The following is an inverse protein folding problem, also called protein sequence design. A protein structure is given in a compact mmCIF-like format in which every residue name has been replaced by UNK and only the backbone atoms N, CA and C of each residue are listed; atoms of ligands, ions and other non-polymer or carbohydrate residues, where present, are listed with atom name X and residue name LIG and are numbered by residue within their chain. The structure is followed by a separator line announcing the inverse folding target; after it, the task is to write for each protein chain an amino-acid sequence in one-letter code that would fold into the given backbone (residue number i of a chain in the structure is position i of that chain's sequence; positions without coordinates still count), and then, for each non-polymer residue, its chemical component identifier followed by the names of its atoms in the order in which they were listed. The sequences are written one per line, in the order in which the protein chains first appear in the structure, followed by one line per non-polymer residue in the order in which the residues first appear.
data_IF_877132247879
#
_entry.id   IF_877132247879
#
_cell.length_a   1.000
_cell.length_b   1.000
_cell.length_c   1.000
_cell.angle_alpha   90.00
_cell.angle_beta   90.00
_cell.angle_gamma   90.00
#
_symmetry.space_group_name_H-M   'P 1'
#
loop_
_entity.id
_entity.type
_entity.pdbx_description
1 polymer ?
#
# COMPACT_ATOMS: atom_id res chain seq x y z
N UNK A 1 56.29 0.13 -20.89
CA UNK A 1 55.42 1.05 -20.15
C UNK A 1 54.46 1.24 -20.15
N UNK A 2 54.04 -0.06 -19.10
CA UNK A 2 53.55 1.34 -17.46
C UNK A 2 52.85 2.38 -17.26
N UNK A 3 51.38 1.66 -16.47
CA UNK A 3 50.76 2.92 -16.22
C UNK A 3 50.05 3.70 -16.62
N UNK A 4 48.99 4.38 -16.27
CA UNK A 4 47.70 4.56 -15.76
C UNK A 4 46.78 4.48 -15.78
N UNK A 5 45.86 4.30 -14.58
CA UNK A 5 44.63 4.42 -14.13
C UNK A 5 44.40 5.42 -13.50
N UNK A 6 42.85 6.38 -13.72
CA UNK A 6 42.39 7.51 -13.19
C UNK A 6 41.02 7.09 -13.62
N UNK A 7 40.15 6.58 -12.51
CA UNK A 7 39.70 7.17 -11.17
C UNK A 7 38.97 8.17 -10.61
N UNK A 8 37.86 7.79 -10.05
CA UNK A 8 36.57 9.18 -9.86
C UNK A 8 35.02 8.41 -11.09
N UNK A 9 34.36 7.85 -9.75
CA UNK A 9 33.59 7.91 -8.64
C UNK A 9 33.59 9.26 -8.50
N UNK A 10 31.96 9.64 -9.36
CA UNK A 10 31.17 10.39 -8.33
C UNK A 10 29.63 9.87 -7.56
N UNK A 11 30.36 8.99 -6.29
CA UNK A 11 29.30 8.65 -6.02
C UNK A 11 28.44 9.52 -5.37
N UNK A 12 27.00 9.56 -5.09
CA UNK A 12 26.32 10.06 -3.99
C UNK A 12 26.09 10.84 -3.07
N UNK A 13 25.38 12.44 -2.77
CA UNK A 13 25.54 13.04 -2.26
C UNK A 13 24.07 13.06 -2.24
N UNK A 14 23.92 12.36 -1.44
CA UNK A 14 22.07 12.52 -0.99
C UNK A 14 22.23 12.82 0.63
N UNK A 15 21.36 13.47 0.92
CA UNK A 15 21.31 14.72 1.77
C UNK A 15 20.35 13.87 2.76
N UNK A 16 20.23 14.08 4.08
CA UNK A 16 19.42 13.44 5.16
C UNK A 16 18.30 14.15 5.40
N UNK A 17 17.96 15.10 4.66
CA UNK A 17 16.16 16.07 4.61
C UNK A 17 15.53 15.14 3.72
N UNK A 18 15.95 14.39 2.94
CA UNK A 18 14.94 13.83 2.25
C UNK A 18 14.75 12.27 2.73
N UNK A 19 15.62 11.72 3.52
CA UNK A 19 15.02 10.35 3.69
C UNK A 19 13.83 10.93 5.28
N UNK A 20 13.93 12.07 6.07
CA UNK A 20 12.72 12.10 6.96
C UNK A 20 11.89 12.66 6.32
N UNK A 21 11.74 13.14 5.33
CA UNK A 21 10.15 13.70 4.32
C UNK A 21 9.86 12.50 4.33
N UNK A 22 10.28 11.16 3.66
CA UNK A 22 9.88 10.17 2.59
C UNK A 22 9.32 9.13 4.32
N UNK A 23 9.68 9.57 5.33
CA UNK A 23 9.18 8.64 6.48
C UNK A 23 8.32 9.41 6.88
N UNK A 24 8.44 10.43 6.82
CA UNK A 24 7.20 10.89 7.30
C UNK A 24 5.48 10.51 6.07
N UNK A 25 5.92 10.72 5.08
CA UNK A 25 4.65 10.09 4.23
C UNK A 25 4.56 9.09 4.15
N UNK A 26 5.63 8.09 4.08
CA UNK A 26 5.14 6.62 4.28
C UNK A 26 4.36 6.38 5.71
N UNK A 27 4.71 7.15 6.72
CA UNK A 27 3.85 7.13 8.38
C UNK A 27 2.89 7.05 7.84
N UNK A 28 2.53 8.54 7.36
CA UNK A 28 0.88 9.06 6.60
C UNK A 28 0.02 7.92 5.77
N UNK A 29 0.93 7.33 5.42
CA UNK A 29 0.27 6.09 4.16
C UNK A 29 -0.35 5.32 4.81
N UNK A 30 0.72 4.57 5.83
CA UNK A 30 0.24 3.76 6.84
C UNK A 30 -1.12 4.06 7.78
N UNK A 31 -0.95 4.96 8.28
CA UNK A 31 -1.80 5.80 8.97
C UNK A 31 -3.22 5.94 8.10
N UNK A 32 -3.43 6.13 7.24
CA UNK A 32 -4.69 6.16 5.80
C UNK A 32 -5.13 5.11 5.95
N UNK A 33 -3.99 4.09 5.68
CA UNK A 33 -5.08 2.39 5.59
C UNK A 33 -5.11 1.70 6.64
N UNK A 34 -4.41 1.84 7.68
CA UNK A 34 -5.33 1.46 9.08
C UNK A 34 -6.54 1.98 9.25
N UNK A 35 -6.91 2.98 9.06
CA UNK A 35 -7.92 3.90 9.27
C UNK A 35 -9.26 3.52 8.59
N UNK A 36 -8.76 3.27 7.11
CA UNK A 36 -9.39 2.93 6.01
C UNK A 36 -9.73 1.33 6.69
N UNK A 37 -9.31 0.26 6.76
CA UNK A 37 -9.61 -1.49 7.41
C UNK A 37 -10.18 -0.83 8.60
N UNK A 38 -9.98 0.03 9.78
CA UNK A 38 -10.60 0.47 10.92
C UNK A 38 -12.39 0.31 10.30
N UNK A 39 -12.26 1.33 9.27
CA UNK A 39 -13.72 1.27 9.36
C UNK A 39 -14.36 0.33 8.69
N UNK A 40 -13.73 -0.55 7.52
CA UNK A 40 -14.25 -1.82 7.60
C UNK A 40 -14.52 -2.76 8.49
N UNK A 41 -13.73 -3.01 9.43
CA UNK A 41 -13.84 -4.28 10.00
C UNK A 41 -15.13 -3.44 10.96
N UNK A 42 -15.22 -1.89 11.52
CA UNK A 42 -16.74 -1.94 11.91
C UNK A 42 -17.81 -1.82 11.26
N UNK A 43 -17.77 -2.23 9.67
CA UNK A 43 -18.95 -2.31 8.79
C UNK A 43 -19.27 -3.49 8.89
N UNK A 44 -18.18 -4.48 8.46
CA UNK A 44 -17.88 -6.02 9.24
C UNK A 44 -18.66 -6.48 10.28
N UNK A 45 -18.27 -5.80 11.57
CA UNK A 45 -19.21 -6.44 12.96
C UNK A 45 -20.17 -6.01 12.93
N UNK A 46 -20.76 -4.60 11.97
CA UNK A 46 -22.15 -4.89 12.56
C UNK A 46 -22.74 -5.58 11.41
N UNK A 47 -22.32 -5.95 9.66
CA UNK A 47 -22.93 -7.50 9.42
C UNK A 47 -23.29 -8.61 10.10
N UNK A 48 -21.82 -8.72 11.13
CA UNK A 48 -22.15 -9.75 11.78
C UNK A 48 -23.08 -9.79 12.79
N UNK A 49 -23.55 -8.76 13.44
CA UNK A 49 -24.86 -8.65 14.38
C UNK A 49 -26.06 -8.66 13.72
N UNK A 50 -26.08 -7.80 12.59
CA UNK A 50 -27.15 -8.47 11.40
C UNK A 50 -28.04 -9.21 11.31
N UNK A 51 -26.22 -10.17 10.91
CA UNK A 51 -27.07 -11.87 10.52
C UNK A 51 -27.32 -12.37 11.90
N UNK A 52 -26.51 -12.24 12.85
CA UNK A 52 -26.44 -12.82 14.46
C UNK A 52 -28.39 -12.69 14.60
N UNK A 53 -29.02 -11.33 14.56
CA UNK A 53 -30.04 -11.00 14.64
C UNK A 53 -30.87 -11.54 13.78
N UNK A 54 -30.81 -12.11 12.99
CA UNK A 54 -31.58 -12.42 11.81
C UNK A 54 -31.93 -11.51 10.91
N UNK A 55 -31.72 -10.77 10.52
CA UNK A 55 -31.87 -9.10 9.64
C UNK A 55 -32.26 -9.96 8.65
N UNK A 56 -32.99 -8.94 7.62
CA UNK A 56 -33.21 -9.34 6.19
C UNK A 56 -32.29 -9.30 5.03
N UNK A 57 -32.26 -10.58 4.23
CA UNK A 57 -31.17 -11.14 3.54
C UNK A 57 -30.58 -10.03 2.83
N UNK A 58 -31.88 -9.24 1.81
CA UNK A 58 -31.21 -7.78 1.06
C UNK A 58 -30.39 -6.97 1.90
N UNK A 59 -30.75 -6.57 3.25
CA UNK A 59 -29.97 -5.81 3.70
C UNK A 59 -28.68 -6.52 4.35
N UNK A 60 -28.18 -7.41 4.79
CA UNK A 60 -27.07 -7.97 4.68
C UNK A 60 -26.54 -8.05 3.58
N UNK A 61 -26.58 -8.06 2.74
CA UNK A 61 -26.17 -8.36 1.08
C UNK A 61 -25.22 -6.79 0.36
N UNK A 62 -26.62 -6.00 0.86
CA UNK A 62 -26.36 -4.40 0.74
C UNK A 62 -24.88 -3.73 1.74
N UNK A 63 -25.11 -4.50 2.60
CA UNK A 63 -23.98 -4.03 3.75
C UNK A 63 -22.60 -4.88 3.52
N UNK A 64 -22.47 -6.16 3.30
CA UNK A 64 -21.59 -6.92 3.01
C UNK A 64 -20.59 -6.43 1.67
N UNK A 65 -21.59 -5.70 0.77
CA UNK A 65 -21.20 -4.95 -0.82
C UNK A 65 -20.21 -3.58 0.14
N UNK A 66 -21.17 -2.81 0.68
CA UNK A 66 -20.37 -1.81 1.15
C UNK A 66 -19.07 -2.40 2.12
N UNK A 67 -18.79 -3.43 2.70
CA UNK A 67 -17.47 -3.78 3.25
C UNK A 67 -16.50 -4.04 2.53
N UNK A 68 -16.96 -5.05 0.90
CA UNK A 68 -15.92 -4.98 -0.04
C UNK A 68 -15.32 -3.98 -0.43
N UNK A 69 -16.69 -2.99 -0.79
CA UNK A 69 -16.09 -1.76 -1.53
C UNK A 69 -15.16 -1.04 -0.65
N UNK A 70 -15.20 -0.98 0.90
CA UNK A 70 -14.27 -0.31 1.46
C UNK A 70 -12.72 -0.87 1.48
N UNK A 71 -12.76 -2.22 1.79
CA UNK A 71 -11.68 -3.08 1.73
C UNK A 71 -10.86 -2.84 -0.05
N UNK A 72 -11.47 -3.02 -0.89
CA UNK A 72 -11.15 -2.73 -2.44
C UNK A 72 -10.42 -1.39 -2.01
N UNK A 73 -10.75 -0.16 -1.26
CA UNK A 73 -9.78 1.05 -1.38
C UNK A 73 -9.18 0.90 -0.39
N UNK A 74 -8.95 0.30 0.26
CA UNK A 74 -7.75 0.29 1.08
C UNK A 74 -6.85 -0.63 0.69
N UNK A 75 -6.96 -1.87 -0.08
CA UNK A 75 -6.27 -2.40 -1.30
C UNK A 75 -5.61 -2.19 -1.91
N UNK A 76 -6.54 -0.95 -2.93
CA UNK A 76 -5.70 0.13 -4.03
C UNK A 76 -4.84 1.01 -3.30
N UNK A 77 -5.09 1.44 -1.89
CA UNK A 77 -4.25 2.61 -1.02
C UNK A 77 -3.11 1.93 -0.65
N UNK A 78 -2.70 0.62 -0.89
CA UNK A 78 -1.61 -0.67 0.12
C UNK A 78 -0.86 -0.48 -1.60
N UNK A 79 -1.34 -1.06 -2.36
CA UNK A 79 -0.67 -1.53 -3.75
C UNK A 79 -0.04 0.22 -4.35
N UNK A 80 -1.22 0.65 -4.35
CA UNK A 80 -0.53 2.10 -5.06
C UNK A 80 0.86 3.12 -4.42
N UNK A 81 0.50 2.85 -3.08
CA UNK A 81 1.91 3.20 -1.86
C UNK A 81 3.29 2.24 -2.26
N UNK A 82 3.04 0.77 -2.73
CA UNK A 82 4.07 0.20 -3.12
C UNK A 82 4.68 0.26 -4.33
N UNK A 83 3.80 1.12 -5.31
CA UNK A 83 4.34 0.86 -6.58
C UNK A 83 4.81 2.15 -6.73
N UNK A 84 4.75 3.31 -5.78
CA UNK A 84 5.29 4.91 -5.46
C UNK A 84 6.99 3.83 -5.39
N UNK A 85 6.70 3.52 -3.47
CA UNK A 85 8.06 2.76 -3.28
C UNK A 85 9.08 2.23 -4.57
N UNK A 86 8.32 1.73 -5.28
CA UNK A 86 8.88 0.33 -6.26
C UNK A 86 9.50 1.76 -7.40
N UNK A 87 8.96 2.65 -7.95
CA UNK A 87 9.55 3.72 -8.95
C UNK A 87 10.59 4.74 -8.00
N UNK A 88 10.67 5.04 -6.86
CA UNK A 88 11.37 5.76 -6.05
C UNK A 88 12.93 5.14 -5.48
N UNK A 89 12.79 3.42 -5.48
CA UNK A 89 13.49 3.15 -4.78
C UNK A 89 14.94 3.12 -5.64
N UNK A 90 16.21 3.17 -5.47
CA UNK A 90 16.87 2.60 -5.90
C UNK A 90 17.52 1.22 -7.30
N UNK A 91 17.49 0.97 -8.40
CA UNK A 91 17.52 0.02 -9.09
C UNK A 91 17.97 -1.27 -8.14
N UNK A 92 16.79 -2.09 -8.14
CA UNK A 92 16.77 -3.56 -7.67
C UNK A 92 16.66 -3.10 -5.48
N UNK A 93 16.34 -2.21 -5.08
CA UNK A 93 16.18 -1.69 -3.66
C UNK A 93 14.73 -1.98 -3.55
N UNK A 94 13.56 -1.84 -4.86
CA UNK A 94 12.21 -2.05 -4.26
C UNK A 94 12.21 -3.11 -3.45
N UNK A 95 10.83 -2.49 -2.60
CA UNK A 95 10.12 -3.61 -1.90
C UNK A 95 9.53 -4.93 -2.66
N UNK A 96 9.12 -4.42 -3.45
CA UNK A 96 8.38 -5.45 -4.69
C UNK A 96 8.77 -5.61 -5.97
N UNK A 97 8.50 -6.47 -6.74
CA UNK A 97 8.78 -6.37 -8.29
C UNK A 97 7.92 -5.70 -9.08
N UNK A 98 7.83 -5.03 -9.91
CA UNK A 98 6.85 -4.56 -10.90
C UNK A 98 5.79 -5.85 -11.02
N UNK A 99 6.07 -6.78 -11.75
CA UNK A 99 5.23 -8.09 -12.28
C UNK A 99 4.56 -8.64 -10.92
N UNK A 100 5.00 -8.24 -10.14
CA UNK A 100 4.28 -8.82 -8.27
C UNK A 100 3.55 -8.15 -7.98
N UNK A 101 3.40 -6.81 -8.65
CA UNK A 101 2.26 -5.33 -7.94
C UNK A 101 1.14 -5.52 -8.53
N UNK A 102 1.70 -5.99 -10.15
CA UNK A 102 0.60 -6.14 -11.15
C UNK A 102 -0.30 -7.11 -10.80
N UNK A 103 0.30 -8.29 -10.08
CA UNK A 103 -0.39 -9.67 -9.79
C UNK A 103 -1.32 -9.07 -8.67
N UNK A 104 -0.97 -8.57 -7.83
CA UNK A 104 -1.52 -8.13 -6.44
C UNK A 104 -2.53 -7.45 -6.91
N UNK A 105 -2.33 -6.01 -7.73
CA UNK A 105 -3.43 -5.50 -7.99
C UNK A 105 -4.59 -5.88 -9.18
N UNK A 106 -4.19 -6.74 -10.08
CA UNK A 106 -5.91 -7.72 -10.39
C UNK A 106 -6.27 -8.75 -9.38
N UNK A 107 -5.92 -8.78 -8.59
CA UNK A 107 -6.40 -9.66 -7.37
C UNK A 107 -7.14 -8.89 -6.41
N UNK A 108 -7.38 -7.95 -6.65
CA UNK A 108 -7.97 -6.94 -6.22
C UNK A 108 -9.07 -6.51 -7.00
N UNK A 109 -9.02 -7.17 -8.08
CA UNK A 109 -10.18 -6.20 -9.19
C UNK A 109 -11.41 -7.36 -9.44
#
# INVERSE_FOLDING_TARGET
MSTGSVSGADAASANGTDAEAEALERAEAKRKIVNRLRRAHGQLAAVITAVESDAHCRDVVQQLSAVSKALDRAGFLVVSTALKDCLTAPEGEGELDPQELEKLFLSLA
#
